data_IF_828872645374
#
_entry.id   IF_828872645374
#
_cell.length_a   1.000
_cell.length_b   1.000
_cell.length_c   1.000
_cell.angle_alpha   90.00
_cell.angle_beta   90.00
_cell.angle_gamma   90.00
#
_symmetry.space_group_name_H-M   'P 1'
#
loop_
_entity.id
_entity.type
_entity.pdbx_description
1 polymer ?
#
# COMPACT_ATOMS: atom_id res chain seq x y z
N UNK A 1 13.45 -13.70 -14.01
CA UNK A 1 12.59 -14.08 -12.64
C UNK A 1 13.13 -15.11 -11.70
N UNK A 2 14.20 -15.74 -11.84
CA UNK A 2 15.06 -16.71 -10.98
C UNK A 2 16.03 -15.80 -10.00
N UNK A 3 16.30 -14.89 -10.23
CA UNK A 3 17.32 -13.67 -9.15
C UNK A 3 16.52 -12.79 -8.00
N UNK A 4 15.79 -12.80 -8.89
CA UNK A 4 14.30 -11.88 -7.63
C UNK A 4 14.37 -12.91 -7.11
N UNK A 5 13.77 -13.89 -6.70
CA UNK A 5 13.41 -15.04 -6.12
C UNK A 5 14.40 -15.42 -5.18
N UNK A 6 15.15 -15.51 -5.32
CA UNK A 6 16.63 -16.07 -4.65
C UNK A 6 17.10 -14.80 -3.51
N UNK A 7 17.14 -13.39 -3.89
CA UNK A 7 17.13 -12.53 -3.11
C UNK A 7 16.15 -12.06 -2.12
N UNK A 8 15.15 -12.70 -2.14
CA UNK A 8 13.86 -12.45 -1.62
C UNK A 8 13.77 -13.17 -0.70
N UNK A 9 14.58 -14.62 -0.76
CA UNK A 9 14.83 -15.75 -0.04
C UNK A 9 15.86 -15.06 1.15
N UNK A 10 16.98 -14.45 0.54
CA UNK A 10 17.98 -14.19 1.23
C UNK A 10 17.11 -13.08 2.04
N UNK A 11 16.28 -12.00 1.76
CA UNK A 11 16.22 -10.78 2.27
C UNK A 11 14.88 -11.40 3.46
N UNK A 12 14.26 -13.01 3.18
CA UNK A 12 13.84 -13.41 4.41
C UNK A 12 14.01 -13.90 5.50
N UNK A 13 15.63 -14.82 4.88
CA UNK A 13 16.27 -15.26 6.11
C UNK A 13 17.26 -14.32 7.12
N UNK A 14 17.83 -13.19 6.55
CA UNK A 14 18.55 -12.38 7.20
C UNK A 14 17.35 -11.65 8.10
N UNK A 15 15.60 -11.01 7.56
CA UNK A 15 15.31 -10.88 8.54
C UNK A 15 14.25 -11.58 9.73
N UNK A 16 14.78 -12.88 9.73
CA UNK A 16 14.28 -13.96 10.36
C UNK A 16 13.99 -13.39 12.01
N UNK A 17 14.97 -13.01 12.49
CA UNK A 17 15.37 -12.61 13.81
C UNK A 17 14.83 -11.32 14.19
N UNK A 18 14.97 -10.35 13.78
CA UNK A 18 13.85 -9.37 13.50
C UNK A 18 12.41 -9.45 13.14
N UNK A 19 11.78 -9.89 12.64
CA UNK A 19 10.73 -10.53 12.64
C UNK A 19 10.20 -11.10 13.59
N UNK A 20 10.91 -11.81 14.27
CA UNK A 20 10.43 -12.65 16.08
C UNK A 20 10.27 -11.76 16.82
N UNK A 21 11.02 -10.75 16.38
CA UNK A 21 11.15 -9.77 18.00
C UNK A 21 10.35 -8.22 17.80
N UNK A 22 9.85 -8.14 16.63
CA UNK A 22 9.01 -7.26 15.99
C UNK A 22 8.09 -7.63 16.30
N UNK A 23 7.26 -8.72 16.05
CA UNK A 23 6.11 -9.57 16.11
C UNK A 23 5.58 -9.65 17.82
N UNK A 24 6.75 -9.99 18.81
CA UNK A 24 6.58 -10.26 19.84
C UNK A 24 6.22 -8.77 20.59
N UNK A 25 7.10 -7.95 19.94
CA UNK A 25 6.93 -6.58 20.50
C UNK A 25 5.79 -5.89 20.16
N UNK A 26 4.88 -5.88 19.18
CA UNK A 26 3.74 -5.86 18.81
C UNK A 26 2.64 -6.25 19.32
N UNK A 27 2.76 -7.29 19.80
CA UNK A 27 1.86 -7.92 20.22
C UNK A 27 1.81 -7.43 21.81
N UNK A 28 2.95 -7.53 22.64
CA UNK A 28 3.16 -6.61 23.26
C UNK A 28 2.29 -5.12 23.54
N UNK A 29 2.42 -4.58 22.51
CA UNK A 29 2.16 -3.20 22.69
C UNK A 29 0.75 -3.14 22.35
N UNK A 30 0.53 -3.77 21.25
CA UNK A 30 -1.17 -4.00 21.26
C UNK A 30 -1.95 -4.66 22.78
N UNK A 31 -1.32 -5.60 23.43
CA UNK A 31 -2.36 -5.75 24.91
C UNK A 31 -2.33 -4.50 25.84
N UNK A 32 -0.64 -3.90 25.45
CA UNK A 32 -0.35 -2.80 26.73
C UNK A 32 -1.55 -1.84 26.31
N UNK A 33 -1.86 -1.71 25.20
CA UNK A 33 -2.72 -0.94 25.00
C UNK A 33 -4.40 -0.86 25.61
N UNK A 34 -4.89 -2.20 25.49
CA UNK A 34 -5.82 -2.63 25.70
C UNK A 34 -5.88 -2.77 27.48
N UNK A 35 -4.92 -2.20 28.07
CA UNK A 35 -4.83 -2.21 29.79
C UNK A 35 -4.81 -3.81 29.94
N UNK A 36 -4.87 -3.90 31.51
CA UNK A 36 -4.45 -5.36 31.91
C UNK A 36 -6.28 -5.72 32.68
N UNK A 37 -7.06 -4.33 32.88
CA UNK A 37 -8.21 -5.39 33.51
C UNK A 37 -9.74 -4.07 33.38
N UNK A 38 -9.41 -3.56 31.76
CA UNK A 38 -10.77 -2.85 31.62
C UNK A 38 -11.43 -3.12 30.39
N UNK A 39 -12.94 -2.98 30.60
CA UNK A 39 -13.85 -3.22 29.50
C UNK A 39 -12.97 -2.80 28.31
N UNK A 40 -12.70 -3.07 27.16
CA UNK A 40 -12.29 -2.17 26.06
C UNK A 40 -13.69 -1.60 25.02
N UNK A 41 -13.93 -0.38 24.82
CA UNK A 41 -14.51 0.19 23.98
C UNK A 41 -13.90 -0.47 22.50
N UNK A 42 -14.96 -0.34 21.37
CA UNK A 42 -14.75 -0.48 20.08
C UNK A 42 -13.42 0.04 19.38
N UNK A 43 -12.94 1.32 19.63
CA UNK A 43 -12.28 2.10 19.43
C UNK A 43 -10.84 2.51 20.28
N UNK A 44 -10.66 1.34 21.27
CA UNK A 44 -9.66 0.83 21.79
C UNK A 44 -8.86 -0.20 21.26
N UNK A 45 -9.64 -1.54 20.58
CA UNK A 45 -9.00 -2.57 19.61
C UNK A 45 -8.47 -1.54 18.45
N UNK A 46 -8.85 -0.40 17.77
CA UNK A 46 -8.60 -0.07 16.78
C UNK A 46 -7.29 1.24 17.35
N UNK A 47 -7.55 1.79 18.23
CA UNK A 47 -6.27 2.33 19.01
C UNK A 47 -4.68 1.34 19.23
N UNK A 48 -5.37 -0.06 19.44
CA UNK A 48 -4.47 -0.54 20.29
C UNK A 48 -3.37 -1.74 18.45
N UNK A 49 -4.46 -1.90 17.72
CA UNK A 49 -4.21 -2.42 16.27
C UNK A 49 -3.00 -1.06 15.84
N UNK A 50 -3.67 0.21 15.85
CA UNK A 50 -2.39 0.96 14.91
C UNK A 50 -1.35 1.40 15.60
N UNK A 51 -0.90 1.25 17.40
CA UNK A 51 0.27 1.33 17.78
C UNK A 51 0.59 -0.13 17.77
N UNK A 52 0.34 -1.49 17.24
CA UNK A 52 1.04 -2.41 16.79
C UNK A 52 1.61 -2.36 15.66
N UNK A 53 0.39 -2.01 14.34
CA UNK A 53 1.50 -1.43 13.48
C UNK A 53 2.19 -0.31 13.24
N UNK A 54 2.36 0.58 14.01
CA UNK A 54 3.29 1.60 14.48
C UNK A 54 4.64 1.20 14.52
N UNK A 55 4.08 0.30 15.52
CA UNK A 55 5.61 -0.51 16.23
C UNK A 55 6.90 -0.88 14.66
N UNK A 56 5.65 -2.16 14.35
CA UNK A 56 5.85 -2.80 13.40
C UNK A 56 6.79 -2.00 12.01
N UNK A 57 5.95 -0.94 11.72
CA UNK A 57 6.56 0.12 10.42
C UNK A 57 7.94 0.50 11.31
N UNK A 58 7.74 0.85 12.18
CA UNK A 58 9.20 2.04 12.57
C UNK A 58 10.32 0.57 12.73
N UNK A 59 9.85 -0.39 13.06
CA UNK A 59 11.33 -1.74 13.12
C UNK A 59 11.76 -1.55 11.39
N UNK A 60 10.71 -2.20 11.13
CA UNK A 60 10.77 -2.65 9.76
C UNK A 60 11.25 -1.23 8.69
N UNK A 61 11.02 0.11 8.34
CA UNK A 61 11.46 0.76 7.88
C UNK A 61 12.58 1.73 8.17
N UNK A 62 13.06 0.92 9.16
CA UNK A 62 14.79 1.25 9.89
C UNK A 62 16.05 1.08 9.10
N UNK A 63 17.10 2.50 8.94
CA UNK A 63 18.01 1.76 7.81
C UNK A 63 18.30 0.89 7.79
N UNK A 64 19.01 -0.31 9.06
CA UNK A 64 19.35 -1.40 9.44
C UNK A 64 18.97 -2.27 9.11
N UNK A 65 17.79 -1.83 8.93
CA UNK A 65 16.16 -3.10 8.44
C UNK A 65 16.63 -3.37 7.08
N UNK A 66 16.22 -2.02 6.26
CA UNK A 66 16.08 -1.80 5.14
C UNK A 66 17.91 -2.03 3.89
N UNK A 67 18.67 -2.01 4.48
CA UNK A 67 20.06 -2.53 4.61
C UNK A 67 20.52 -3.85 4.52
N UNK A 68 19.18 -4.61 5.47
CA UNK A 68 19.44 -6.42 5.47
C UNK A 68 19.12 -6.47 4.10
N UNK A 69 17.48 -6.33 3.90
CA UNK A 69 16.65 -6.62 2.64
C UNK A 69 17.53 -6.22 1.56
N UNK A 70 17.92 -5.17 1.07
CA UNK A 70 18.94 -4.64 0.18
C UNK A 70 20.15 -5.47 -0.34
N UNK A 71 20.48 -6.73 0.42
CA UNK A 71 21.85 -7.44 0.40
C UNK A 71 22.87 -6.31 0.94
N UNK A 72 22.84 -5.77 1.87
CA UNK A 72 23.57 -4.66 2.89
C UNK A 72 24.32 -3.44 1.79
N UNK A 73 23.30 -3.15 0.70
CA UNK A 73 23.46 -1.72 0.64
C UNK A 73 23.06 -0.67 1.87
N UNK A 74 23.72 0.34 1.71
CA UNK A 74 23.18 1.59 2.77
C UNK A 74 22.34 2.48 1.55
N UNK A 75 21.20 2.80 2.37
CA UNK A 75 20.25 4.09 1.39
C UNK A 75 20.65 5.82 2.19
N UNK A 76 20.69 6.60 1.07
CA UNK A 76 20.94 7.71 1.83
C UNK A 76 19.31 8.11 2.30
N UNK A 77 19.09 9.51 3.23
CA UNK A 77 18.30 9.52 3.50
C UNK A 77 17.23 9.72 3.10
N UNK A 78 17.25 10.66 1.84
CA UNK A 78 16.30 10.78 0.69
C UNK A 78 16.03 9.43 -0.18
N UNK A 79 16.34 8.54 -0.17
CA UNK A 79 16.17 6.99 -0.54
C UNK A 79 15.19 6.55 0.61
N UNK A 80 15.32 6.39 1.71
CA UNK A 80 14.71 6.14 2.56
C UNK A 80 13.27 6.64 3.16
N UNK A 81 13.21 7.93 2.81
CA UNK A 81 12.16 8.88 2.84
C UNK A 81 11.13 8.23 1.30
N UNK A 82 11.85 8.70 0.20
CA UNK A 82 10.52 8.08 -0.37
C UNK A 82 10.48 6.66 -0.56
N UNK A 83 11.59 5.36 -0.06
CA UNK A 83 10.47 4.17 -0.01
C UNK A 83 9.62 3.91 0.68
N UNK A 84 9.67 4.82 2.28
CA UNK A 84 8.86 5.24 2.83
C UNK A 84 7.17 5.47 2.35
N UNK A 85 7.74 6.09 2.01
CA UNK A 85 6.06 6.88 1.03
C UNK A 85 5.17 5.99 0.34
N UNK A 86 6.34 5.31 -0.83
CA UNK A 86 6.08 4.74 -1.51
C UNK A 86 5.61 3.37 -0.83
N UNK A 87 6.38 2.44 -0.33
CA UNK A 87 5.59 1.70 0.79
C UNK A 87 4.07 1.66 1.53
N UNK A 88 4.22 3.02 2.13
CA UNK A 88 2.49 3.05 2.70
C UNK A 88 1.53 3.51 1.99
N UNK A 89 2.37 4.08 0.24
CA UNK A 89 1.23 3.88 -0.64
C UNK A 89 0.74 2.24 -1.07
N UNK A 90 1.12 1.28 -1.18
CA UNK A 90 1.11 0.28 -1.43
C UNK A 90 0.22 -0.88 -0.12
N UNK A 91 1.18 -0.57 1.07
CA UNK A 91 0.50 -0.68 2.57
C UNK A 91 -0.67 -1.20 2.64
N UNK A 92 -0.69 -2.96 2.56
CA UNK A 92 -2.29 -3.20 3.35
C UNK A 92 -2.50 -3.31 4.35
N UNK A 93 -3.52 -2.77 5.23
CA UNK A 93 -3.45 -2.41 6.54
C UNK A 93 -3.68 -3.62 7.38
N UNK A 94 -3.28 -3.56 8.50
CA UNK A 94 -3.25 -4.89 9.21
C UNK A 94 -4.93 -5.32 9.65
N UNK A 95 -5.14 -6.11 9.28
CA UNK A 95 -6.08 -6.84 9.95
C UNK A 95 -6.29 -7.47 10.89
N UNK A 96 -6.84 -7.34 12.32
CA UNK A 96 -6.87 -8.29 13.44
C UNK A 96 -8.17 -8.20 13.85
N UNK A 97 -8.72 -9.09 13.81
CA UNK A 97 -10.56 -9.62 13.91
C UNK A 97 -10.85 -9.42 15.64
N UNK A 98 -11.80 -9.17 15.57
CA UNK A 98 -11.98 -8.70 17.31
C UNK A 98 -12.28 -10.15 17.83
N UNK A 99 -11.71 -10.13 18.88
CA UNK A 99 -12.14 -11.29 19.92
C UNK A 99 -13.83 -12.07 19.52
N UNK A 100 -14.25 -12.77 19.42
CA UNK A 100 -15.68 -13.76 19.89
C UNK A 100 -15.89 -13.55 21.14
N UNK A 101 -17.28 -12.38 20.89
CA UNK A 101 -17.66 -12.35 22.16
C UNK A 101 -18.04 -13.36 22.50
N UNK A 102 -18.17 -14.03 23.89
CA UNK A 102 -19.18 -14.82 24.94
C UNK A 102 -19.57 -13.59 25.71
N UNK A 103 -20.82 -13.12 25.09
CA UNK A 103 -22.27 -12.47 25.84
C UNK A 103 -22.77 -13.44 27.40
N UNK A 104 -22.09 -13.48 28.23
CA UNK A 104 -22.34 -14.07 29.30
C UNK A 104 -23.01 -13.06 29.87
N UNK A 105 -24.58 -12.69 30.39
CA UNK A 105 -25.38 -11.81 30.95
C UNK A 105 -24.42 -11.71 32.59
N UNK A 106 -24.31 -10.54 32.84
CA UNK A 106 -24.07 -10.27 34.28
C UNK A 106 -24.62 -10.86 35.31
N UNK A 107 -24.05 -11.85 35.80
CA UNK A 107 -24.88 -12.21 37.21
C UNK A 107 -26.08 -11.59 38.03
N UNK A 108 -26.11 -10.10 37.89
CA UNK A 108 -27.13 -9.36 38.65
C UNK A 108 -28.21 -9.24 37.75
N UNK A 109 -28.11 -9.50 36.58
CA UNK A 109 -29.04 -9.30 35.26
C UNK A 109 -29.56 -10.46 35.64
N UNK A 110 -29.09 -11.61 35.78
CA UNK A 110 -29.62 -13.11 35.58
C UNK A 110 -30.49 -13.24 36.97
N UNK A 111 -29.63 -12.79 38.61
CA UNK A 111 -30.37 -12.78 39.57
C UNK A 111 -31.81 -11.95 39.47
N UNK A 112 -31.53 -10.58 39.08
CA UNK A 112 -32.87 -9.97 39.04
C UNK A 112 -33.69 -10.50 38.08
N UNK A 113 -33.25 -11.11 37.32
CA UNK A 113 -34.85 -12.32 36.16
C UNK A 113 -34.98 -12.91 37.07
N UNK A 114 -33.99 -13.68 37.82
CA UNK A 114 -34.80 -14.77 38.89
C UNK A 114 -36.06 -14.12 39.55
N UNK A 115 -35.34 -12.87 40.42
CA UNK A 115 -36.02 -12.38 41.46
C UNK A 115 -37.66 -12.31 40.85
N UNK A 116 -37.56 -11.57 39.43
CA UNK A 116 -38.87 -10.78 38.85
C UNK A 116 -39.51 -12.03 38.15
N UNK A 117 -38.87 -12.94 37.34
CA UNK A 117 -39.81 -14.15 37.16
C UNK A 117 -40.29 -15.09 38.33
N UNK A 118 -39.79 -14.82 39.76
CA UNK A 118 -40.59 -15.92 40.68
C UNK A 118 -41.55 -15.07 41.05
N UNK A 119 -41.22 -13.97 40.98
CA UNK A 119 -42.46 -12.49 41.78
C UNK A 119 -44.11 -12.80 40.55
N UNK A 120 -43.30 -12.99 38.97
CA UNK A 120 -44.83 -13.23 37.94
C UNK A 120 -44.97 -14.28 38.25
N UNK A 121 -44.56 -15.30 38.45
CA UNK A 121 -44.83 -17.18 38.62
C UNK A 121 -45.22 -17.28 39.65
N UNK A 122 -45.17 -16.85 40.99
CA UNK A 122 -46.20 -16.81 42.38
C UNK A 122 -47.67 -16.34 42.08
N UNK A 123 -47.53 -14.87 40.96
CA UNK A 123 -48.59 -14.15 40.62
C UNK A 123 -49.82 -15.15 39.86
N UNK A 124 -49.33 -15.43 38.85
CA UNK A 124 -50.05 -16.01 37.86
C UNK A 124 -50.04 -17.33 38.10
N UNK A 125 -49.75 -18.44 38.84
CA UNK A 125 -49.37 -19.78 39.24
C UNK A 125 -50.35 -19.94 40.29
N UNK A 126 -50.89 -19.01 41.13
CA UNK A 126 -51.19 -19.54 42.68
C UNK A 126 -52.86 -18.81 41.97
N UNK A 127 -53.65 -17.85 41.27
CA UNK A 127 -54.70 -17.98 41.09
C UNK A 127 -55.62 -18.82 40.01
N UNK A 128 -54.45 -19.54 39.23
CA UNK A 128 -54.41 -20.86 38.04
C UNK A 128 -54.54 -22.01 38.76
N UNK A 129 -54.34 -22.60 39.63
CA UNK A 129 -53.97 -23.56 40.47
C UNK A 129 -55.18 -23.73 42.00
N UNK A 130 -56.00 -22.52 41.93
CA UNK A 130 -56.86 -22.31 42.85
C UNK A 130 -57.78 -22.62 41.82
N UNK A 131 -58.03 -22.14 40.21
CA UNK A 131 -58.89 -22.24 39.71
C UNK A 131 -59.21 -23.84 39.53
N UNK A 132 -58.42 -24.14 39.07
CA UNK A 132 -57.74 -25.99 38.75
C UNK A 132 -58.12 -26.91 39.24
N UNK A 133 -57.31 -26.73 40.83
CA UNK A 133 -57.43 -27.77 41.44
C UNK A 133 -57.74 -27.22 43.34
N UNK A 134 -58.21 -25.97 43.36
CA UNK A 134 -58.90 -25.52 44.53
C UNK A 134 -57.43 -25.65 45.94
N UNK A 135 -56.38 -25.44 45.22
CA UNK A 135 -55.04 -25.38 45.99
C UNK A 135 -54.14 -24.43 45.85
N UNK A 136 -54.37 -23.25 46.38
CA UNK A 136 -53.56 -21.85 45.97
C UNK A 136 -52.18 -21.81 46.63
N UNK A 137 -52.08 -23.01 47.34
CA UNK A 137 -50.76 -22.60 48.47
C UNK A 137 -49.74 -23.74 47.68
N UNK A 138 -50.23 -24.49 47.06
CA UNK A 138 -48.97 -25.01 46.18
C UNK A 138 -48.91 -24.34 45.36
N UNK A 139 -49.77 -23.74 44.17
CA UNK A 139 -49.08 -22.37 43.36
C UNK A 139 -48.34 -21.55 43.67
N UNK A 140 -47.98 -21.08 45.30
CA UNK A 140 -47.21 -20.41 45.24
C UNK A 140 -45.79 -20.65 45.93
N UNK A 141 -45.92 -21.97 45.95
CA UNK A 141 -44.55 -22.80 46.28
C UNK A 141 -43.81 -22.95 44.92
N UNK A 142 -44.90 -23.69 44.13
CA UNK A 142 -44.04 -24.28 42.57
C UNK A 142 -44.07 -23.11 42.05
N UNK A 143 -45.08 -21.77 42.23
CA UNK A 143 -45.05 -20.70 40.95
C UNK A 143 -43.66 -19.48 41.39
N UNK A 144 -42.49 -19.76 42.27
CA UNK A 144 -41.53 -18.77 42.71
C UNK A 144 -40.73 -20.11 41.84
N UNK A 145 -40.04 -20.89 42.16
CA UNK A 145 -38.99 -21.44 41.28
C UNK A 145 -39.17 -21.63 39.52
N UNK A 146 -40.88 -22.20 39.12
CA UNK A 146 -41.24 -22.30 37.94
C UNK A 146 -40.75 -21.03 37.39
N UNK A 147 -41.59 -19.77 38.09
CA UNK A 147 -41.36 -18.47 37.27
C UNK A 147 -39.67 -18.18 37.20
N UNK A 148 -38.86 -18.24 38.02
CA UNK A 148 -37.59 -17.87 38.61
C UNK A 148 -36.53 -18.70 37.18
N UNK A 149 -37.06 -19.95 37.32
CA UNK A 149 -35.98 -20.64 35.79
C UNK A 149 -36.97 -20.07 34.47
N UNK A 150 -38.18 -19.77 33.90
CA UNK A 150 -38.65 -18.93 33.13
C UNK A 150 -38.19 -17.49 32.89
N UNK A 151 -38.14 -16.57 34.25
CA UNK A 151 -37.72 -15.43 34.00
C UNK A 151 -35.88 -15.17 33.59
N UNK A 152 -34.77 -16.38 34.15
CA UNK A 152 -33.81 -16.65 33.64
C UNK A 152 -33.63 -17.27 31.96
N UNK A 153 -34.50 -18.36 32.13
CA UNK A 153 -34.33 -18.48 30.10
C UNK A 153 -35.15 -17.68 29.38
N UNK A 154 -35.91 -16.47 29.48
CA UNK A 154 -35.87 -15.89 29.27
C UNK A 154 -35.33 -14.89 28.65
N UNK A 155 -34.30 -14.11 29.82
CA UNK A 155 -33.30 -13.02 29.40
C UNK A 155 -32.33 -14.07 28.92
N UNK A 156 -32.03 -15.34 29.44
CA UNK A 156 -30.93 -16.18 28.43
C UNK A 156 -31.18 -15.93 27.03
N UNK A 157 -32.51 -16.26 26.54
CA UNK A 157 -32.94 -16.60 25.08
C UNK A 157 -32.68 -14.67 24.37
N UNK A 158 -33.35 -14.03 25.15
CA UNK A 158 -33.71 -12.64 25.00
C UNK A 158 -32.11 -11.82 24.21
N UNK A 159 -30.96 -12.39 25.41
CA UNK A 159 -29.74 -12.29 25.48
C UNK A 159 -29.22 -12.23 23.99
N UNK A 160 -29.46 -13.85 23.64
CA UNK A 160 -28.67 -14.50 22.13
C UNK A 160 -29.58 -13.51 20.90
N UNK A 161 -31.15 -13.10 21.25
CA UNK A 161 -31.75 -12.63 20.11
C UNK A 161 -31.09 -11.62 19.67
N UNK A 162 -30.80 -10.82 20.47
CA UNK A 162 -30.65 -8.56 20.48
C UNK A 162 -31.79 -8.03 20.49
N UNK A 163 -32.84 -8.61 20.86
CA UNK A 163 -34.19 -7.93 21.35
C UNK A 163 -33.74 -7.00 22.06
N UNK A 164 -33.01 -7.51 23.55
CA UNK A 164 -33.17 -6.81 24.68
C UNK A 164 -32.16 -5.35 24.14
N UNK A 165 -31.45 -5.25 23.67
CA UNK A 165 -30.69 -4.17 23.12
C UNK A 165 -31.79 -2.96 22.40
N UNK A 166 -32.87 -3.74 21.78
CA UNK A 166 -34.05 -2.57 21.22
C UNK A 166 -34.58 -1.87 21.99
N UNK A 167 -34.83 -2.20 23.29
CA UNK A 167 -35.70 -1.90 24.51
C UNK A 167 -35.07 -1.24 25.27
N UNK A 168 -34.41 -1.01 25.48
CA UNK A 168 -33.67 -0.50 26.59
C UNK A 168 -31.84 -0.08 25.94
N UNK A 169 -32.30 1.13 25.36
CA UNK A 169 -30.80 1.81 24.80
C UNK A 169 -29.64 2.17 25.51
N UNK A 170 -30.10 2.22 27.27
CA UNK A 170 -28.76 2.72 27.95
C UNK A 170 -28.19 1.54 28.52
N UNK A 171 -28.18 0.20 28.51
CA UNK A 171 -27.54 -0.85 29.61
C UNK A 171 -26.78 -2.09 28.93
N UNK A 172 -26.64 -1.41 27.53
CA UNK A 172 -25.66 -2.16 26.80
C UNK A 172 -24.80 -1.01 26.03
N UNK A 173 -23.61 -0.98 27.69
CA UNK A 173 -22.24 -0.79 27.06
C UNK A 173 -21.77 -1.62 26.38
N UNK A 174 -21.18 -1.63 25.48
CA UNK A 174 -20.47 -2.53 24.67
C UNK A 174 -19.08 -2.56 24.98
N UNK A 175 -19.21 -2.76 25.99
CA UNK A 175 -18.00 -2.55 27.15
C UNK A 175 -16.75 -4.46 27.34
N UNK A 176 -16.35 -4.85 26.37
CA UNK A 176 -15.85 -5.29 26.22
C UNK A 176 -14.83 -5.91 26.67
N UNK A 177 -15.01 -6.85 28.19
CA UNK A 177 -14.04 -7.24 28.88
C UNK A 177 -13.30 -8.44 28.65
N UNK A 178 -12.29 -8.18 28.19
CA UNK A 178 -10.68 -8.94 27.98
C UNK A 178 -10.45 -9.99 29.03
N UNK A 179 -11.39 -10.30 29.93
CA UNK A 179 -10.66 -10.97 30.98
C UNK A 179 -9.45 -12.17 30.95
N UNK A 180 -8.75 -12.76 31.67
CA UNK A 180 -7.49 -12.96 31.45
C UNK A 180 -7.55 -14.33 30.69
N UNK A 181 -8.58 -15.20 30.04
CA UNK A 181 -8.81 -16.59 29.31
C UNK A 181 -9.42 -15.90 27.97
N UNK A 182 -9.88 -14.94 27.73
CA UNK A 182 -10.11 -14.17 26.31
C UNK A 182 -9.02 -13.92 25.96
N UNK A 183 -8.46 -12.96 26.51
CA UNK A 183 -6.75 -12.66 26.32
C UNK A 183 -6.02 -13.71 25.69
N UNK A 184 -5.68 -14.56 26.83
CA UNK A 184 -4.91 -16.04 26.25
C UNK A 184 -5.26 -16.48 25.13
N UNK A 185 -6.54 -16.23 24.87
CA UNK A 185 -7.09 -17.05 23.60
C UNK A 185 -6.73 -16.22 22.11
N UNK A 186 -6.93 -14.96 22.37
CA UNK A 186 -6.90 -13.66 21.41
C UNK A 186 -5.49 -13.65 20.90
N UNK A 187 -4.74 -13.62 22.09
CA UNK A 187 -3.26 -13.80 21.48
C UNK A 187 -2.40 -14.18 20.74
N UNK A 188 -2.97 -15.51 20.08
CA UNK A 188 -2.25 -16.70 19.19
C UNK A 188 -2.81 -15.75 17.60
N UNK A 189 -4.00 -15.59 17.88
CA UNK A 189 -4.77 -14.89 16.59
C UNK A 189 -3.78 -12.98 16.11
N UNK A 190 -3.94 -12.38 17.12
CA UNK A 190 -2.79 -11.45 17.28
C UNK A 190 -1.57 -11.80 16.72
N UNK A 191 -0.98 -12.68 16.92
CA UNK A 191 0.52 -12.33 16.78
C UNK A 191 0.15 -13.21 15.28
N UNK A 192 -0.85 -14.48 14.99
CA UNK A 192 -0.97 -14.43 13.51
C UNK A 192 -1.21 -13.82 12.27
N UNK A 193 -1.80 -12.46 13.00
CA UNK A 193 -2.10 -11.20 11.91
C UNK A 193 -1.01 -10.49 11.58
N UNK A 194 0.16 -10.55 12.79
CA UNK A 194 0.68 -9.71 12.49
C UNK A 194 1.99 -10.12 11.78
N UNK A 195 2.02 -11.68 11.67
CA UNK A 195 3.24 -12.48 11.52
C UNK A 195 2.57 -12.46 9.75
N UNK A 196 1.63 -12.67 9.52
CA UNK A 196 1.07 -12.61 8.55
C UNK A 196 0.85 -11.53 7.33
N UNK A 197 0.92 -10.19 7.89
CA UNK A 197 1.69 -8.87 7.61
C UNK A 197 2.68 -9.16 7.46
N UNK A 198 3.88 -9.22 8.20
CA UNK A 198 5.24 -9.00 8.01
C UNK A 198 5.39 -10.18 6.98
N UNK A 199 4.89 -11.56 6.39
CA UNK A 199 5.46 -12.13 5.55
C UNK A 199 4.96 -11.74 3.96
N UNK A 200 3.87 -10.73 3.98
CA UNK A 200 3.62 -9.79 2.88
C UNK A 200 4.25 -8.57 3.21
N UNK A 201 4.39 -8.08 4.17
CA UNK A 201 5.73 -6.04 3.76
C UNK A 201 7.01 -6.69 3.40
N UNK A 202 7.60 -8.20 3.97
CA UNK A 202 9.06 -8.11 3.76
C UNK A 202 9.38 -8.47 2.45
N UNK A 203 8.81 -9.39 1.66
CA UNK A 203 8.56 -9.09 -0.03
C UNK A 203 8.72 -8.28 -0.45
N UNK A 204 7.53 -7.76 -0.30
CA UNK A 204 7.06 -6.27 -0.94
C UNK A 204 8.11 -5.13 -0.78
N UNK A 205 9.27 -5.05 0.23
CA UNK A 205 9.78 -4.05 0.47
C UNK A 205 11.48 -4.79 -0.06
N UNK A 206 11.48 -6.08 0.12
CA UNK A 206 12.85 -6.50 -1.11
C UNK A 206 12.38 -6.02 -2.34
N UNK A 207 11.40 -5.83 -2.90
CA UNK A 207 10.92 -6.12 -4.32
C UNK A 207 11.52 -4.24 -4.41
N UNK A 208 10.70 -3.74 -3.70
CA UNK A 208 11.06 -1.79 -3.51
C UNK A 208 12.04 -1.74 -3.57
N UNK A 209 12.85 -1.86 -2.64
CA UNK A 209 14.28 -1.83 -2.45
C UNK A 209 15.37 -2.18 -3.82
N UNK A 210 15.09 -3.03 -4.68
CA UNK A 210 15.76 -4.09 -6.15
C UNK A 210 15.18 -2.60 -6.68
N UNK A 211 13.65 -2.65 -7.42
CA UNK A 211 13.23 -1.65 -8.22
C UNK A 211 13.49 0.46 -7.80
N UNK A 212 13.82 0.37 -6.23
CA UNK A 212 14.30 1.28 -5.95
C UNK A 212 15.47 1.89 -6.52
N UNK A 213 15.98 0.62 -6.36
CA UNK A 213 17.58 1.09 -6.62
C UNK A 213 18.06 1.00 -8.44
N UNK A 214 17.14 0.52 -9.31
CA UNK A 214 16.92 1.25 -10.58
C UNK A 214 17.00 2.16 -11.30
N UNK A 215 16.39 3.13 -10.21
CA UNK A 215 16.82 4.58 -10.45
C UNK A 215 17.88 5.43 -9.03
N UNK A 216 18.48 4.56 -9.20
CA UNK A 216 19.68 5.71 -8.00
C UNK A 216 21.03 4.76 -8.68
N UNK A 217 21.33 4.53 -10.51
CA UNK A 217 22.57 4.65 -11.08
C UNK A 217 22.90 5.91 -10.80
N UNK A 218 24.54 5.96 -10.62
CA UNK A 218 24.73 7.93 -10.80
C UNK A 218 24.08 8.54 -12.19
N UNK A 219 23.18 9.53 -11.77
CA UNK A 219 22.39 10.24 -13.13
C UNK A 219 23.51 9.54 -14.17
N UNK A 220 22.61 9.08 -15.11
CA UNK A 220 23.51 8.95 -16.45
C UNK A 220 23.12 10.67 -16.94
N UNK A 221 24.63 10.80 -17.83
CA UNK A 221 24.62 11.74 -18.52
C UNK A 221 22.87 12.03 -19.04
N UNK A 222 22.61 11.03 -20.06
CA UNK A 222 21.44 10.81 -20.82
C UNK A 222 20.06 11.30 -19.85
N UNK A 223 19.70 10.79 -18.64
CA UNK A 223 18.76 11.72 -17.50
C UNK A 223 19.13 12.73 -17.34
N UNK A 224 20.31 13.43 -16.83
CA UNK A 224 20.47 14.59 -16.67
C UNK A 224 20.11 15.59 -17.80
N UNK A 225 20.69 14.82 -19.27
CA UNK A 225 20.03 15.60 -20.52
C UNK A 225 18.79 16.14 -20.63
N UNK A 226 17.92 14.71 -20.32
CA UNK A 226 16.35 14.84 -20.79
C UNK A 226 15.90 15.63 -19.36
N UNK A 227 16.09 15.75 -18.24
CA UNK A 227 15.50 16.41 -17.15
C UNK A 227 16.06 17.95 -17.61
N UNK A 228 17.18 18.24 -18.40
CA UNK A 228 17.50 19.60 -18.56
C UNK A 228 16.79 20.22 -19.76
N UNK A 229 16.98 19.78 -20.84
CA UNK A 229 15.95 19.63 -21.65
C UNK A 229 14.53 20.06 -21.79
N UNK A 230 13.97 18.92 -21.02
CA UNK A 230 12.65 19.07 -20.52
C UNK A 230 12.45 20.07 -20.33
N UNK A 231 12.97 20.51 -19.27
CA UNK A 231 13.16 22.31 -19.01
C UNK A 231 12.96 23.22 -19.48
N UNK A 232 13.71 22.86 -20.49
CA UNK A 232 13.90 24.11 -21.41
C UNK A 232 12.86 24.19 -22.76
N UNK A 233 12.00 22.67 -22.85
CA UNK A 233 11.04 22.83 -23.59
C UNK A 233 9.79 23.74 -23.12
N UNK A 234 9.81 23.86 -21.26
CA UNK A 234 8.46 24.30 -20.92
C UNK A 234 8.92 25.96 -21.26
N UNK A 235 10.55 26.10 -21.17
CA UNK A 235 10.81 27.88 -21.03
C UNK A 235 10.53 27.98 -22.50
N UNK A 236 10.88 27.48 -23.45
CA UNK A 236 10.49 27.85 -24.73
C UNK A 236 8.58 27.73 -25.30
N UNK A 237 8.40 27.39 -24.89
CA UNK A 237 6.60 27.45 -24.90
C UNK A 237 5.99 28.38 -24.25
N UNK A 238 6.73 29.03 -23.00
CA UNK A 238 6.47 30.22 -22.38
C UNK A 238 6.88 31.41 -23.04
N UNK A 239 7.89 31.08 -23.67
CA UNK A 239 8.33 32.40 -24.32
C UNK A 239 7.66 32.52 -24.99
N UNK A 240 7.93 34.49 -25.38
CA UNK A 240 7.55 35.73 -25.94
C UNK A 240 8.15 35.72 -27.40
N UNK A 241 7.74 35.92 -28.53
CA UNK A 241 8.10 35.89 -30.18
C UNK A 241 9.30 36.60 -30.16
N UNK A 242 10.10 37.70 -29.58
CA UNK A 242 11.36 38.47 -29.78
C UNK A 242 12.06 37.52 -29.11
N UNK A 243 11.69 36.77 -27.65
CA UNK A 243 12.74 35.77 -26.83
C UNK A 243 12.38 34.39 -27.51
N UNK A 244 11.65 34.01 -28.71
CA UNK A 244 12.40 32.59 -28.83
C UNK A 244 13.30 32.08 -29.73
N UNK A 245 13.81 33.18 -30.29
CA UNK A 245 15.40 32.57 -31.05
C UNK A 245 16.40 32.06 -29.91
N UNK A 246 16.44 33.14 -28.82
CA UNK A 246 17.46 33.08 -27.59
C UNK A 246 17.09 31.58 -27.00
N UNK A 247 16.10 31.50 -26.70
CA UNK A 247 15.60 30.68 -25.90
C UNK A 247 15.49 28.81 -26.46
N UNK A 248 15.49 28.98 -27.94
CA UNK A 248 16.15 28.37 -28.96
C UNK A 248 17.23 27.48 -29.08
N UNK A 249 18.07 28.50 -29.17
CA UNK A 249 19.44 28.65 -28.99
C UNK A 249 20.13 28.12 -27.75
N UNK A 250 19.41 28.76 -26.45
CA UNK A 250 19.67 27.62 -25.57
C UNK A 250 19.69 26.63 -25.43
N UNK A 251 18.38 25.96 -25.86
CA UNK A 251 18.21 24.48 -26.05
C UNK A 251 19.00 23.81 -26.20
N UNK A 252 19.34 24.26 -28.00
CA UNK A 252 20.31 23.34 -28.86
C UNK A 252 21.71 23.42 -28.25
N UNK A 253 22.32 24.65 -27.84
CA UNK A 253 23.41 24.51 -26.95
C UNK A 253 23.46 24.06 -25.93
N UNK A 254 22.37 23.81 -25.02
CA UNK A 254 22.37 22.70 -23.95
C UNK A 254 22.22 21.22 -24.87
N UNK A 255 21.26 20.81 -25.49
CA UNK A 255 21.28 19.81 -26.28
C UNK A 255 22.88 19.43 -26.61
N UNK A 256 23.36 20.33 -27.15
CA UNK A 256 24.81 20.04 -27.97
C UNK A 256 26.12 19.47 -26.39
N UNK A 257 25.87 20.19 -25.01
CA UNK A 257 26.79 19.86 -24.10
C UNK A 257 26.02 18.91 -23.35
N UNK A 258 24.95 18.35 -23.90
CA UNK A 258 25.18 16.71 -22.99
C UNK A 258 25.14 15.37 -24.40
N UNK A 259 25.93 16.14 -25.20
CA UNK A 259 26.30 15.32 -26.51
C UNK A 259 25.88 14.67 -27.38
N UNK A 260 24.40 15.48 -27.74
CA UNK A 260 23.79 15.45 -29.15
C UNK A 260 24.56 16.21 -29.97
N UNK A 261 24.72 15.00 -31.01
CA UNK A 261 25.70 15.23 -32.78
C UNK A 261 24.80 15.94 -33.51
N UNK A 262 25.46 16.07 -34.37
CA UNK A 262 24.75 17.08 -35.57
C UNK A 262 24.12 18.74 -35.80
N UNK A 263 24.24 18.77 -34.41
CA UNK A 263 23.31 20.03 -34.07
C UNK A 263 24.53 21.72 -34.00
N UNK A 264 25.68 21.02 -35.13
CA UNK A 264 27.16 21.92 -35.38
C UNK A 264 26.55 23.33 -35.96
N UNK A 265 27.04 24.19 -35.30
CA UNK A 265 26.97 25.62 -36.55
C UNK A 265 25.55 26.72 -35.63
N UNK A 266 25.13 27.57 -36.78
CA UNK A 266 23.71 28.05 -36.41
C UNK A 266 22.65 27.47 -36.51
N UNK A 267 21.77 27.84 -36.10
CA UNK A 267 20.08 27.09 -35.98
C UNK A 267 19.96 27.58 -37.12
N UNK A 268 19.31 26.67 -38.05
CA UNK A 268 18.61 26.84 -39.62
C UNK A 268 17.85 27.86 -39.64
N UNK A 269 16.79 28.21 -38.31
CA UNK A 269 15.85 28.92 -38.13
C UNK A 269 17.09 30.74 -37.89
N UNK A 270 17.45 30.48 -37.73
CA UNK A 270 18.99 31.77 -37.82
C UNK A 270 19.19 32.33 -39.06
N UNK A 271 19.42 30.96 -39.92
CA UNK A 271 19.54 31.93 -41.49
C UNK A 271 18.77 31.38 -41.72
N UNK A 272 18.70 32.65 -43.00
CA UNK A 272 17.59 32.41 -44.00
C UNK A 272 18.02 32.50 -45.68
N UNK A 273 18.79 31.04 -44.92
CA UNK A 273 19.03 30.30 -46.60
C UNK A 273 18.21 28.76 -46.69
N UNK A 274 17.56 28.47 -47.99
CA UNK A 274 16.62 27.55 -48.22
C UNK A 274 17.36 26.60 -48.26
N UNK A 275 16.53 25.60 -47.56
CA UNK A 275 17.44 24.25 -47.41
C UNK A 275 18.10 23.30 -48.56
N UNK A 276 19.32 23.38 -48.44
CA UNK A 276 20.32 23.13 -49.66
C UNK A 276 19.64 21.56 -48.67
N UNK A 277 19.21 20.37 -50.22
CA UNK A 277 18.82 19.03 -49.73
C UNK A 277 20.48 18.45 -49.61
N UNK A 278 21.05 18.01 -48.85
CA UNK A 278 22.12 17.10 -48.66
C UNK A 278 22.26 16.18 -48.86
N UNK A 279 22.98 15.89 -50.64
CA UNK A 279 22.56 14.47 -50.79
C UNK A 279 24.25 13.34 -51.09
N UNK A 280 24.03 12.10 -50.95
CA UNK A 280 25.02 11.19 -50.79
C UNK A 280 25.07 10.27 -51.42
N UNK A 281 25.95 9.51 -51.60
CA UNK A 281 25.91 8.07 -52.83
C UNK A 281 25.32 7.27 -51.24
N UNK A 282 24.65 6.34 -51.29
CA UNK A 282 23.84 5.40 -50.82
C UNK A 282 25.02 3.94 -50.33
N UNK A 283 25.60 4.05 -49.49
CA UNK A 283 26.17 2.18 -49.27
C UNK A 283 25.92 1.50 -48.28
N UNK A 284 25.85 0.42 -48.42
CA UNK A 284 25.20 -0.48 -47.40
C UNK A 284 25.70 -0.24 -45.78
N UNK A 285 26.62 0.32 -45.34
CA UNK A 285 26.74 0.66 -44.11
C UNK A 285 26.39 2.00 -43.39
N UNK A 286 25.69 2.71 -44.53
CA UNK A 286 24.27 3.69 -43.72
C UNK A 286 22.84 2.86 -43.77
N UNK A 287 22.31 1.95 -43.60
CA UNK A 287 21.19 1.07 -43.38
C UNK A 287 21.26 1.22 -42.04
N UNK A 288 22.28 1.13 -41.13
CA UNK A 288 22.39 1.18 -39.58
C UNK A 288 21.98 2.37 -38.59
N UNK A 289 22.22 4.12 -39.73
CA UNK A 289 21.85 5.42 -39.61
C UNK A 289 20.83 5.67 -40.17
N UNK A 290 20.35 5.25 -41.18
CA UNK A 290 19.20 6.03 -42.08
C UNK A 290 18.21 4.70 -42.41
N UNK A 291 17.19 4.70 -42.23
CA UNK A 291 15.94 4.54 -42.93
C UNK A 291 15.49 4.90 -44.72
N UNK A 292 15.07 4.27 -45.36
CA UNK A 292 14.39 4.21 -46.94
C UNK A 292 13.61 4.22 -46.95
N UNK A 293 13.42 5.41 -47.69
CA UNK A 293 11.82 5.74 -48.30
C UNK A 293 12.01 4.97 -49.78
N UNK A 294 11.54 3.80 -49.57
CA UNK A 294 11.37 3.42 -51.50
C UNK A 294 12.58 2.06 -51.44
N UNK A 295 12.78 1.58 -52.71
CA UNK A 295 13.27 0.70 -52.88
C UNK A 295 14.94 1.54 -53.53
N UNK A 296 16.03 1.40 -52.31
CA UNK A 296 17.21 2.20 -52.84
C UNK A 296 18.27 0.85 -52.78
N UNK A 297 18.92 0.76 -54.56
CA UNK A 297 20.26 0.09 -54.32
C UNK A 297 21.64 0.83 -54.10
N UNK A 298 22.56 0.25 -53.67
CA UNK A 298 23.89 0.27 -53.47
C UNK A 298 24.59 1.37 -54.49
N UNK A 299 25.11 2.20 -54.42
CA UNK A 299 25.48 3.53 -55.70
C UNK A 299 23.78 4.32 -56.04
N UNK A 300 23.27 4.46 -55.91
CA UNK A 300 22.00 5.34 -56.03
C UNK A 300 22.89 6.85 -54.85
N UNK A 301 21.94 7.70 -55.85
CA UNK A 301 22.07 9.06 -55.14
C UNK A 301 20.85 9.18 -54.16
N UNK A 302 21.22 9.43 -53.01
CA UNK A 302 20.11 9.97 -51.57
C UNK A 302 19.81 11.65 -51.07
N UNK A 303 18.90 12.13 -51.11
CA UNK A 303 18.79 12.89 -50.20
C UNK A 303 17.87 12.60 -48.78
N UNK A 304 19.14 13.36 -47.82
CA UNK A 304 18.70 13.13 -46.72
C UNK A 304 17.52 14.84 -46.25
N UNK A 305 16.18 13.92 -46.19
CA UNK A 305 15.25 14.29 -45.65
C UNK A 305 15.17 14.49 -44.20
N UNK A 306 15.94 13.65 -43.36
CA UNK A 306 15.41 13.92 -42.29
C UNK A 306 17.05 13.34 -41.46
N UNK A 307 17.75 14.34 -40.90
CA UNK A 307 19.06 13.35 -40.23
C UNK A 307 18.75 12.60 -39.39
N UNK A 308 20.16 11.64 -38.77
CA UNK A 308 19.45 10.86 -37.67
C UNK A 308 19.64 11.54 -36.19
N UNK A 309 19.07 11.21 -35.09
CA UNK A 309 19.37 12.14 -33.77
C UNK A 309 20.39 10.84 -33.07
N UNK A 310 21.53 11.16 -32.67
CA UNK A 310 22.65 10.70 -32.43
C UNK A 310 23.49 11.36 -31.14
N UNK A 311 22.93 10.52 -30.25
CA UNK A 311 23.59 10.79 -28.35
C UNK A 311 25.09 9.82 -28.22
N UNK A 312 25.97 10.52 -27.84
CA UNK A 312 27.18 9.63 -27.25
C UNK A 312 27.42 8.68 -27.99
N UNK A 313 27.61 8.94 -29.94
CA UNK A 313 27.90 8.46 -30.44
C UNK A 313 26.91 7.26 -30.95
N UNK A 314 25.86 7.00 -30.43
CA UNK A 314 24.83 6.22 -30.57
C UNK A 314 24.07 6.67 -31.42
N UNK A 315 23.24 6.30 -32.36
CA UNK A 315 22.13 6.13 -32.88
C UNK A 315 20.75 6.61 -32.07
N UNK A 316 19.59 6.79 -31.94
CA UNK A 316 18.63 6.87 -30.87
C UNK A 316 17.66 6.96 -32.15
N UNK A 317 17.63 7.62 -32.87
CA UNK A 317 16.97 7.58 -33.82
C UNK A 317 17.09 7.64 -35.25
N UNK A 318 16.97 6.52 -36.34
CA UNK A 318 17.34 6.42 -37.45
C UNK A 318 17.10 7.86 -38.59
N UNK A 319 17.77 8.60 -38.69
CA UNK A 319 17.65 9.86 -40.05
C UNK A 319 16.52 8.71 -41.25
N UNK A 320 16.17 9.41 -41.99
CA UNK A 320 15.25 9.48 -43.19
C UNK A 320 15.97 9.88 -44.63
N UNK A 321 16.09 9.27 -45.73
CA UNK A 321 16.90 9.13 -47.14
C UNK A 321 15.90 8.71 -48.12
N UNK A 322 15.58 9.49 -49.27
CA UNK A 322 15.11 9.18 -50.35
C UNK A 322 15.87 9.31 -51.56
N UNK A 323 15.46 8.68 -52.40
CA UNK A 323 16.08 8.33 -53.67
C UNK A 323 16.21 9.88 -54.87
N UNK A 324 17.19 10.56 -54.90
CA UNK A 324 16.78 11.44 -56.14
C UNK A 324 16.97 11.18 -57.39
N UNK A 325 15.65 11.50 -57.87
CA UNK A 325 15.45 10.87 -59.51
C UNK A 325 16.21 12.01 -60.06
N UNK A 326 17.18 11.50 -61.18
CA UNK A 326 17.63 12.33 -62.29
C UNK A 326 16.43 12.57 -63.25
N UNK A 327 15.96 13.71 -63.10
CA UNK A 327 15.13 14.36 -64.02
C UNK A 327 16.00 14.89 -65.34
N UNK A 328 15.49 13.84 -66.36
CA UNK A 328 16.30 14.34 -67.65
C UNK A 328 15.44 14.69 -68.09
#
# INVERSE_FOLDING_TARGET
MLDIQEEISKAHTATSALRRETVKTAVKEYFRTLGVGGSAAGGDFDAARDRALGVVKARLLSAETLAALAGGRTFDDPAVAGLKLTFDAVAVDLQIPRPPVTREPKIYTLALAALMGAAAGMLALAPLLRWAYDMRDLGLVLGGPAGALLGVLVVHRLSRIGFLLRLLPGMASDTQSLSGRARKDHEPVVRACVEQWMDWAVPTLAVLCLHGSLSQGPETKKDAAFRRIGKLIYVLHKAGREALPVVADELIQEARNYGFEGLDGAATFSTDRGRKQDTMVWKGALAGKYETFGHIVEGDRVAVERPPVVFEGKVVERGLVRKVRETT
#
